data_IF_877729807270
#
_entry.id   IF_877729807270
#
_cell.length_a   1.000
_cell.length_b   1.000
_cell.length_c   1.000
_cell.angle_alpha   90.00
_cell.angle_beta   90.00
_cell.angle_gamma   90.00
#
_symmetry.space_group_name_H-M   'P 1'
#
loop_
_entity.id
_entity.type
_entity.pdbx_description
1 polymer ?
#
# COMPACT_ATOMS: atom_id res chain seq x y z
N UNK A 1 42.36 -15.97 114.71
CA UNK A 1 42.50 -16.76 114.09
C UNK A 1 41.03 -16.55 113.08
N UNK A 2 41.05 -15.66 111.84
CA UNK A 2 41.84 -15.34 111.20
C UNK A 2 41.24 -14.54 110.13
N UNK A 3 41.88 -13.47 109.65
CA UNK A 3 41.38 -12.44 108.94
C UNK A 3 40.20 -12.08 108.05
N UNK A 4 39.97 -11.06 108.45
CA UNK A 4 39.74 -9.92 107.31
C UNK A 4 40.45 -9.76 106.16
N UNK A 5 40.16 -9.40 105.08
CA UNK A 5 40.69 -8.40 103.67
C UNK A 5 40.32 -9.52 102.61
N UNK A 6 39.71 -9.99 101.73
CA UNK A 6 39.81 -10.08 100.69
C UNK A 6 38.65 -9.30 99.80
N UNK A 7 39.49 -7.97 98.96
CA UNK A 7 38.66 -7.75 97.68
C UNK A 7 37.73 -7.10 97.61
N UNK A 8 37.86 -5.88 97.03
CA UNK A 8 37.05 -5.12 95.70
C UNK A 8 38.15 -5.76 94.40
N UNK A 9 37.71 -6.19 92.88
CA UNK A 9 38.30 -6.36 92.27
C UNK A 9 37.29 -7.13 90.86
N UNK A 10 37.46 -6.49 90.31
CA UNK A 10 37.43 -6.67 88.39
C UNK A 10 35.91 -7.47 88.24
N UNK A 11 35.13 -6.74 86.93
CA UNK A 11 34.75 -6.41 86.35
C UNK A 11 34.84 -7.36 85.09
N UNK A 12 33.46 -7.06 84.11
CA UNK A 12 33.49 -7.24 83.07
C UNK A 12 33.61 -8.87 82.74
N UNK A 13 32.32 -8.96 82.59
CA UNK A 13 31.48 -10.37 81.94
C UNK A 13 30.06 -10.99 81.52
N UNK A 14 29.95 -9.39 80.31
CA UNK A 14 28.59 -9.61 80.06
C UNK A 14 28.20 -8.88 78.65
N UNK A 15 29.16 -9.14 77.54
CA UNK A 15 29.19 -8.53 76.20
C UNK A 15 29.67 -9.64 75.43
N UNK A 16 28.63 -11.30 75.50
CA UNK A 16 29.54 -11.87 74.24
C UNK A 16 27.69 -12.20 73.74
N UNK A 17 27.37 -11.62 72.55
CA UNK A 17 25.67 -12.39 72.01
C UNK A 17 25.18 -11.53 71.00
N UNK A 18 25.91 -10.80 70.43
CA UNK A 18 25.42 -10.00 68.86
C UNK A 18 26.36 -10.01 67.97
N UNK A 19 26.93 -10.56 67.64
CA UNK A 19 28.45 -10.39 66.35
C UNK A 19 28.04 -11.36 65.35
N UNK A 20 26.88 -12.34 65.27
CA UNK A 20 26.63 -13.06 63.98
C UNK A 20 25.63 -12.94 63.14
N UNK A 21 24.63 -12.54 63.93
CA UNK A 21 23.07 -12.11 63.06
C UNK A 21 23.10 -11.14 62.28
N UNK A 22 23.81 -9.98 62.38
CA UNK A 22 23.50 -8.74 61.87
C UNK A 22 23.94 -9.13 60.27
N UNK A 23 25.38 -9.60 59.92
CA UNK A 23 25.70 -9.69 58.77
C UNK A 23 25.20 -10.53 58.13
N UNK A 24 24.57 -11.62 58.23
CA UNK A 24 23.81 -12.84 56.91
C UNK A 24 22.29 -11.75 56.94
N UNK A 25 21.81 -11.15 57.88
CA UNK A 25 20.60 -10.67 57.76
C UNK A 25 21.11 -9.45 56.70
N UNK A 26 21.92 -8.22 56.58
CA UNK A 26 22.29 -7.76 55.36
C UNK A 26 22.68 -8.27 54.10
N UNK A 27 23.25 -9.45 54.11
CA UNK A 27 23.84 -10.06 53.15
C UNK A 27 22.48 -10.89 52.41
N UNK A 28 21.84 -11.41 53.04
CA UNK A 28 20.21 -11.77 52.32
C UNK A 28 19.56 -10.57 52.11
N UNK A 29 18.97 -9.72 52.50
CA UNK A 29 18.30 -8.22 52.02
C UNK A 29 18.96 -7.58 50.64
N UNK A 30 20.44 -8.01 50.47
CA UNK A 30 21.04 -7.78 49.52
C UNK A 30 20.83 -8.80 48.15
N UNK A 31 20.57 -9.99 48.67
CA UNK A 31 20.11 -11.21 47.46
C UNK A 31 18.64 -10.76 47.18
N UNK A 32 18.11 -10.71 48.16
CA UNK A 32 16.50 -10.06 47.98
C UNK A 32 16.34 -9.10 47.08
N UNK A 33 17.38 -7.87 47.21
CA UNK A 33 17.34 -7.04 45.98
C UNK A 33 17.80 -7.52 45.30
N UNK A 34 18.92 -7.82 44.99
CA UNK A 34 19.40 -8.27 43.75
C UNK A 34 18.50 -9.13 43.21
N UNK A 35 17.44 -10.35 43.33
CA UNK A 35 16.86 -11.06 43.00
C UNK A 35 15.02 -10.04 42.46
N UNK A 36 15.25 -9.33 42.89
CA UNK A 36 14.32 -8.70 42.49
C UNK A 36 14.30 -7.66 41.50
N UNK A 37 15.70 -7.37 41.45
CA UNK A 37 16.54 -6.13 39.89
C UNK A 37 16.86 -7.18 38.87
N UNK A 38 17.34 -8.50 39.56
CA UNK A 38 16.93 -9.35 38.16
C UNK A 38 15.61 -9.93 37.59
N UNK A 39 14.80 -10.13 38.39
CA UNK A 39 13.22 -10.44 37.88
C UNK A 39 12.66 -8.95 37.96
N UNK A 40 13.13 -8.04 37.50
CA UNK A 40 12.76 -6.47 37.30
C UNK A 40 12.98 -6.59 35.64
N UNK A 41 14.82 -7.00 35.54
CA UNK A 41 15.18 -7.12 34.78
C UNK A 41 14.73 -7.80 33.26
N UNK A 42 14.63 -9.16 33.75
CA UNK A 42 13.92 -10.47 32.88
C UNK A 42 12.25 -10.03 32.74
N UNK A 43 11.59 -9.72 32.95
CA UNK A 43 10.26 -9.10 32.62
C UNK A 43 10.60 -7.56 31.87
N UNK A 44 11.28 -6.75 32.00
CA UNK A 44 11.47 -6.02 31.07
C UNK A 44 12.11 -6.28 29.79
N UNK A 45 12.81 -7.35 29.58
CA UNK A 45 13.51 -7.83 28.86
C UNK A 45 12.37 -8.74 27.74
N UNK A 46 11.55 -10.14 28.86
CA UNK A 46 10.43 -10.32 27.74
C UNK A 46 9.19 -9.62 27.69
N UNK A 47 9.07 -8.24 28.21
CA UNK A 47 8.47 -7.30 27.59
C UNK A 47 8.46 -6.68 26.17
N UNK A 48 9.65 -6.52 25.70
CA UNK A 48 10.41 -5.47 24.78
C UNK A 48 10.08 -6.70 23.74
N UNK A 49 10.61 -8.54 24.06
CA UNK A 49 10.47 -9.22 23.01
C UNK A 49 9.29 -9.59 22.61
N UNK A 50 8.21 -9.54 23.35
CA UNK A 50 6.76 -9.66 23.25
C UNK A 50 6.02 -7.95 22.31
N UNK A 51 6.18 -7.36 22.71
CA UNK A 51 6.15 -5.57 22.08
C UNK A 51 6.72 -6.19 20.59
N UNK A 52 7.88 -6.07 20.25
CA UNK A 52 8.70 -6.43 19.09
C UNK A 52 8.01 -7.50 18.64
N UNK A 53 7.53 -8.60 18.83
CA UNK A 53 6.94 -9.99 18.24
C UNK A 53 5.80 -9.55 18.08
N UNK A 54 4.73 -8.69 18.72
CA UNK A 54 3.25 -8.38 18.31
C UNK A 54 3.15 -6.87 17.39
N UNK A 55 4.53 -6.15 17.54
CA UNK A 55 4.89 -5.29 16.24
C UNK A 55 4.85 -5.81 14.94
N UNK A 56 5.84 -7.20 14.66
CA UNK A 56 6.37 -7.74 13.54
C UNK A 56 5.11 -8.42 13.45
N UNK A 57 3.84 -9.53 13.79
CA UNK A 57 2.74 -9.85 13.62
C UNK A 57 1.58 -8.87 12.84
N UNK A 58 2.14 -7.65 13.46
CA UNK A 58 0.89 -6.49 12.93
C UNK A 58 1.51 -6.02 11.39
N UNK A 59 2.75 -6.11 10.86
CA UNK A 59 3.00 -5.39 9.61
C UNK A 59 3.05 -6.64 8.94
N UNK A 60 2.65 -7.39 8.99
CA UNK A 60 1.88 -8.50 7.80
C UNK A 60 0.58 -8.21 7.51
N UNK A 61 0.06 -6.57 8.06
CA UNK A 61 -0.74 -5.92 7.38
C UNK A 61 -0.94 -5.26 6.50
N UNK A 62 -0.94 -6.00 5.05
CA UNK A 62 -1.59 -5.12 4.02
C UNK A 62 -0.50 -4.31 3.44
N UNK A 63 0.31 -4.67 2.56
CA UNK A 63 0.71 -3.78 1.27
C UNK A 63 -0.69 -3.90 0.07
N UNK A 64 -1.35 -2.43 0.80
CA UNK A 64 -2.25 -1.82 -0.26
C UNK A 64 -1.37 -1.35 -1.22
N UNK A 65 -1.59 -2.59 -2.39
CA UNK A 65 -1.21 -2.56 -3.42
C UNK A 65 -1.56 -1.31 -4.22
N UNK A 66 -1.49 -0.52 -4.85
CA UNK A 66 -2.17 0.51 -5.65
C UNK A 66 -2.59 -0.48 -6.98
N UNK A 67 -3.48 -0.16 -7.21
CA UNK A 67 -4.46 -1.72 -7.98
C UNK A 67 -3.80 -2.28 -8.97
N UNK A 68 -3.66 -3.10 -9.16
CA UNK A 68 -3.53 -3.80 -10.51
C UNK A 68 -4.32 -2.99 -11.55
N UNK A 69 -4.36 -2.74 -12.81
CA UNK A 69 -5.84 -2.43 -13.72
C UNK A 69 -7.07 -3.43 -13.92
N UNK A 70 -7.91 -3.37 -13.46
CA UNK A 70 -9.10 -3.83 -12.98
C UNK A 70 -9.96 -4.08 -14.73
N UNK A 71 -10.56 -4.87 -15.42
CA UNK A 71 -11.11 -4.48 -16.16
C UNK A 71 -12.76 -4.28 -16.15
N UNK A 72 -13.20 -3.59 -16.88
CA UNK A 72 -14.63 -2.55 -16.38
C UNK A 72 -15.84 -3.60 -17.35
N UNK A 73 -16.33 -4.62 -16.95
CA UNK A 73 -17.29 -5.08 -17.55
C UNK A 73 -18.41 -4.41 -18.33
N UNK A 74 -18.93 -5.16 -19.38
CA UNK A 74 -20.35 -4.43 -20.02
C UNK A 74 -20.04 -2.91 -20.82
N UNK A 75 -18.40 -2.19 -20.67
CA UNK A 75 -18.92 -1.10 -21.06
C UNK A 75 -19.81 -0.21 -21.78
N UNK A 76 -20.35 -1.18 -22.97
CA UNK A 76 -21.74 -0.45 -23.60
C UNK A 76 -22.85 0.03 -22.90
N UNK A 77 -23.18 -0.74 -22.09
CA UNK A 77 -24.34 -0.14 -21.04
C UNK A 77 -24.17 0.91 -20.14
N UNK A 78 -22.54 1.03 -19.71
CA UNK A 78 -21.97 1.63 -18.06
C UNK A 78 -22.15 2.88 -18.92
N UNK A 79 -23.56 3.96 -18.21
CA UNK A 79 -22.91 5.24 -18.66
C UNK A 79 -22.43 6.11 -18.08
N UNK A 80 -21.34 5.91 -17.24
CA UNK A 80 -20.34 6.46 -16.45
C UNK A 80 -19.22 6.63 -17.61
N UNK A 81 -18.77 5.31 -17.84
CA UNK A 81 -17.85 4.65 -18.94
C UNK A 81 -18.03 5.50 -19.86
N UNK A 82 -18.88 5.60 -20.69
CA UNK A 82 -19.90 6.00 -21.79
C UNK A 82 -19.25 7.83 -21.45
N UNK A 83 -19.69 8.41 -20.67
CA UNK A 83 -19.65 9.98 -19.96
C UNK A 83 -18.32 10.32 -20.43
N UNK A 84 -17.26 9.09 -19.34
CA UNK A 84 -15.53 9.68 -19.47
C UNK A 84 -15.16 9.71 -21.04
N UNK A 85 -15.44 8.66 -21.67
CA UNK A 85 -15.33 8.63 -23.16
C UNK A 85 -15.82 9.49 -24.11
N UNK A 86 -17.44 10.42 -23.86
CA UNK A 86 -17.33 11.68 -24.39
C UNK A 86 -16.48 12.95 -23.82
N UNK A 87 -16.48 12.61 -22.68
CA UNK A 87 -15.52 13.66 -22.26
C UNK A 87 -13.73 13.67 -22.48
N UNK A 88 -13.21 12.71 -22.70
CA UNK A 88 -11.86 12.55 -23.42
C UNK A 88 -12.04 12.89 -24.82
N UNK A 89 -13.12 12.74 -25.83
CA UNK A 89 -13.37 13.19 -27.03
C UNK A 89 -13.39 14.78 -27.29
N UNK A 90 -14.28 14.84 -26.34
CA UNK A 90 -14.45 16.68 -26.49
C UNK A 90 -13.25 17.24 -25.78
N UNK A 91 -12.27 17.30 -24.67
CA UNK A 91 -11.32 17.68 -24.37
C UNK A 91 -9.90 17.67 -25.53
N UNK A 92 -10.44 16.78 -26.35
CA UNK A 92 -9.42 16.46 -27.21
C UNK A 92 -9.92 17.43 -28.42
N UNK A 93 -10.66 17.37 -29.12
CA UNK A 93 -11.37 18.59 -29.57
C UNK A 93 -11.18 20.20 -29.12
N UNK A 94 -11.59 20.29 -28.42
CA UNK A 94 -11.35 21.49 -27.52
C UNK A 94 -10.04 21.90 -27.64
N UNK A 95 -8.89 20.77 -27.37
CA UNK A 95 -6.74 20.97 -27.32
C UNK A 95 -7.07 21.65 -29.35
N UNK A 96 -7.47 20.79 -30.17
CA UNK A 96 -7.93 20.93 -31.10
C UNK A 96 -7.92 22.76 -31.98
N UNK A 97 -8.67 22.67 -31.33
CA UNK A 97 -9.30 24.33 -31.37
C UNK A 97 -8.63 25.35 -31.22
N UNK A 98 -8.34 25.09 -29.90
CA UNK A 98 -7.19 26.23 -29.62
C UNK A 98 -5.48 26.03 -30.29
N UNK A 99 -5.39 25.23 -30.54
CA UNK A 99 -4.38 25.05 -31.49
C UNK A 99 -4.54 25.78 -33.16
N UNK A 100 -5.38 25.08 -33.37
CA UNK A 100 -6.29 26.13 -34.68
C UNK A 100 -6.45 27.30 -34.78
N UNK A 101 -6.70 28.22 -33.35
CA UNK A 101 -7.06 29.60 -33.07
C UNK A 101 -5.52 30.21 -33.05
N UNK A 102 -4.59 29.42 -32.31
CA UNK A 102 -2.94 29.89 -32.31
C UNK A 102 -2.47 29.81 -33.66
N UNK A 103 -3.21 29.27 -35.31
CA UNK A 103 -2.36 29.24 -36.41
C UNK A 103 -1.61 28.09 -36.19
N UNK A 104 -1.47 27.09 -35.43
CA UNK A 104 -0.92 25.54 -35.75
C UNK A 104 -1.42 24.52 -36.43
N UNK A 105 -1.79 24.71 -37.44
CA UNK A 105 -2.15 23.28 -38.35
C UNK A 105 -0.97 21.85 -38.04
N UNK A 106 -2.02 21.17 -37.34
CA UNK A 106 -1.26 19.64 -36.72
C UNK A 106 -2.01 18.64 -38.07
N UNK A 107 -3.22 19.17 -38.78
CA UNK A 107 -3.73 18.13 -39.88
C UNK A 107 -4.74 17.21 -38.60
N UNK A 108 -5.28 17.37 -38.09
CA UNK A 108 -5.81 16.90 -36.65
C UNK A 108 -7.01 17.24 -37.00
N UNK A 109 -7.93 16.31 -37.00
CA UNK A 109 -9.44 16.91 -37.92
C UNK A 109 -10.95 16.85 -36.61
N UNK A 110 -11.95 17.21 -36.00
CA UNK A 110 -12.64 16.77 -35.27
C UNK A 110 -13.09 15.64 -35.13
N UNK A 111 -13.63 14.96 -33.64
CA UNK A 111 -13.73 13.69 -33.74
C UNK A 111 -15.18 13.59 -32.93
N UNK A 112 -16.23 12.56 -34.05
CA UNK A 112 -17.80 12.92 -33.09
C UNK A 112 -17.36 11.01 -32.15
N UNK A 113 -18.00 11.49 -31.12
CA UNK A 113 -17.66 9.82 -30.04
C UNK A 113 -18.87 9.25 -30.73
N UNK A 114 -18.22 7.86 -30.91
CA UNK A 114 -19.31 7.01 -30.91
C UNK A 114 -19.67 6.10 -29.71
N UNK A 115 -18.67 5.52 -28.69
CA UNK A 115 -18.52 4.76 -27.93
C UNK A 115 -17.21 4.33 -27.36
N UNK A 116 -17.80 4.14 -25.90
CA UNK A 116 -16.52 3.37 -25.32
C UNK A 116 -16.91 1.78 -25.44
N UNK A 117 -15.58 0.96 -26.41
CA UNK A 117 -15.59 -0.30 -26.65
C UNK A 117 -14.70 -0.99 -25.50
N UNK A 118 -14.02 -1.02 -24.84
CA UNK A 118 -12.98 -1.54 -23.91
C UNK A 118 -12.59 -0.46 -23.01
N UNK A 119 -12.89 -1.03 -21.39
CA UNK A 119 -12.34 -0.01 -20.00
C UNK A 119 -11.73 -0.61 -18.94
N UNK A 120 -10.68 -0.11 -18.26
CA UNK A 120 -9.86 -0.99 -17.27
C UNK A 120 -9.77 0.35 -16.48
N UNK A 121 -10.04 0.35 -15.12
CA UNK A 121 -9.89 1.12 -13.50
C UNK A 121 -8.85 0.82 -13.10
N UNK A 122 -8.12 1.42 -12.76
CA UNK A 122 -6.77 1.84 -11.41
C UNK A 122 -7.03 2.63 -10.80
N UNK A 123 -6.94 2.34 -9.45
CA UNK A 123 -7.12 2.80 -7.94
C UNK A 123 -5.74 3.94 -7.82
N UNK A 124 -5.66 4.85 -8.08
CA UNK A 124 -4.40 5.83 -7.60
C UNK A 124 -4.93 6.96 -6.60
N UNK A 125 -3.97 7.94 -6.39
CA UNK A 125 -4.35 9.39 -5.94
C UNK A 125 -6.18 9.51 -6.64
N UNK A 126 -6.60 9.19 -6.89
CA UNK A 126 -8.31 9.40 -7.67
C UNK A 126 -8.62 8.12 -8.39
N UNK A 127 -9.53 7.60 -9.59
CA UNK A 127 -9.88 6.63 -10.46
C UNK A 127 -9.01 7.23 -11.81
N UNK A 128 -8.34 6.01 -12.33
CA UNK A 128 -7.53 6.10 -13.30
C UNK A 128 -8.80 5.51 -14.37
N UNK A 129 -9.46 5.68 -15.48
CA UNK A 129 -9.77 4.90 -16.68
C UNK A 129 -9.25 5.20 -17.49
N UNK A 130 -8.94 3.93 -18.34
CA UNK A 130 -7.99 2.86 -19.23
C UNK A 130 -9.41 2.96 -20.63
N UNK A 131 -9.38 3.99 -21.54
CA UNK A 131 -10.38 3.34 -22.54
C UNK A 131 -10.07 3.57 -24.07
N UNK A 132 -10.85 2.37 -24.34
CA UNK A 132 -10.72 2.18 -25.75
C UNK A 132 -12.11 2.79 -26.53
N UNK A 133 -12.07 3.72 -27.57
CA UNK A 133 -13.33 4.31 -27.70
C UNK A 133 -13.15 4.37 -29.44
N UNK A 134 -14.09 3.96 -29.68
CA UNK A 134 -14.78 4.35 -30.78
C UNK A 134 -15.15 5.73 -31.46
N UNK A 135 -14.55 6.35 -32.33
CA UNK A 135 -14.86 7.64 -32.75
C UNK A 135 -15.09 7.51 -34.28
N UNK A 136 -16.39 8.42 -34.71
CA UNK A 136 -15.99 8.91 -36.22
C UNK A 136 -15.08 10.27 -36.66
N UNK A 137 -14.59 9.97 -37.55
CA UNK A 137 -14.42 12.02 -38.37
C UNK A 137 -14.14 11.31 -40.01
N UNK A 138 -15.14 12.35 -40.58
CA UNK A 138 -15.72 12.27 -41.43
C UNK A 138 -16.45 11.21 -42.20
N UNK A 139 -17.10 10.54 -41.28
CA UNK A 139 -18.26 9.34 -42.01
C UNK A 139 -17.46 7.75 -41.40
N UNK A 140 -16.01 7.95 -41.09
CA UNK A 140 -15.28 6.56 -40.44
C UNK A 140 -14.70 6.96 -39.34
N UNK A 141 -14.90 5.19 -39.19
CA UNK A 141 -14.89 4.70 -37.77
C UNK A 141 -13.24 4.33 -37.77
N UNK A 142 -12.69 5.10 -36.66
CA UNK A 142 -11.51 5.03 -35.71
C UNK A 142 -11.68 4.44 -34.35
N UNK A 143 -10.13 4.14 -33.91
CA UNK A 143 -10.40 3.43 -32.38
C UNK A 143 -9.15 4.30 -31.89
N UNK A 144 -9.68 4.67 -30.77
CA UNK A 144 -8.63 5.65 -29.71
C UNK A 144 -8.22 5.03 -28.74
N UNK A 145 -7.08 5.26 -28.12
CA UNK A 145 -7.04 4.74 -26.37
C UNK A 145 -6.79 6.20 -26.03
N UNK A 146 -7.34 6.25 -24.78
CA UNK A 146 -7.41 7.37 -23.90
C UNK A 146 -7.49 7.03 -22.88
N UNK A 147 -6.47 7.83 -21.55
CA UNK A 147 -6.44 7.74 -20.37
C UNK A 147 -7.35 9.29 -19.35
N UNK A 148 -8.23 8.67 -18.63
CA UNK A 148 -8.66 9.89 -17.86
C UNK A 148 -8.69 9.70 -16.34
N UNK A 149 -8.55 10.62 -15.90
CA UNK A 149 -8.43 10.57 -14.40
C UNK A 149 -9.71 11.36 -13.21
N UNK A 150 -10.39 10.69 -12.47
CA UNK A 150 -11.00 11.34 -11.66
C UNK A 150 -10.70 11.30 -10.61
N UNK A 151 -10.69 12.41 -9.89
CA UNK A 151 -10.66 12.54 -8.49
C UNK A 151 -12.29 13.46 -8.33
N UNK A 152 -12.96 12.45 -7.07
CA UNK A 152 -14.23 12.72 -6.73
C UNK A 152 -14.10 13.88 -5.28
N UNK A 153 -13.73 14.13 -4.94
CA UNK A 153 -13.24 14.49 -3.45
C UNK A 153 -12.81 15.93 -4.05
N UNK A 154 -12.34 16.31 -5.26
CA UNK A 154 -11.92 17.69 -5.80
C UNK A 154 -12.83 17.87 -7.05
N UNK A 155 -14.58 17.10 -7.59
CA UNK A 155 -14.95 17.28 -8.58
C UNK A 155 -14.15 17.18 -9.74
N UNK A 156 -12.97 16.82 -9.43
CA UNK A 156 -12.51 16.80 -11.30
C UNK A 156 -12.24 15.56 -11.62
N UNK A 157 -11.75 16.43 -13.55
CA UNK A 157 -11.45 15.15 -14.15
C UNK A 157 -10.62 15.88 -15.50
N UNK A 158 -9.62 14.81 -15.70
CA UNK A 158 -8.84 15.09 -16.25
C UNK A 158 -8.14 14.37 -17.55
N UNK A 159 -8.32 14.24 -18.90
CA UNK A 159 -7.51 13.95 -19.79
C UNK A 159 -6.38 13.82 -20.08
N UNK A 160 -5.19 13.07 -19.61
CA UNK A 160 -3.65 12.64 -20.01
C UNK A 160 -3.58 12.07 -20.81
N UNK A 161 -4.72 11.43 -21.59
CA UNK A 161 -3.75 10.88 -22.60
C UNK A 161 -4.45 10.40 -23.79
N UNK A 162 -4.28 10.85 -25.02
CA UNK A 162 -5.64 10.65 -26.21
C UNK A 162 -4.96 9.94 -27.50
N UNK A 163 -5.28 9.01 -28.41
CA UNK A 163 -4.20 8.75 -29.08
C UNK A 163 -4.98 7.37 -30.03
N UNK A 164 -4.80 7.17 -31.35
CA UNK A 164 -5.08 6.48 -32.46
C UNK A 164 -4.68 4.82 -31.73
N UNK A 165 -5.98 4.24 -31.50
CA UNK A 165 -5.10 2.39 -30.89
C UNK A 165 -4.30 1.72 -32.28
N UNK A 166 -3.28 1.89 -31.72
CA UNK A 166 -2.60 0.98 -33.51
C UNK A 166 -3.15 -0.27 -33.75
N UNK A 167 -3.72 0.00 -35.05
CA UNK A 167 -4.29 -0.93 -36.04
C UNK A 167 -3.34 -2.28 -36.29
N UNK A 168 -3.57 -3.08 -35.02
CA UNK A 168 -3.21 -4.69 -35.19
C UNK A 168 -3.97 -5.59 -36.08
N UNK A 169 -3.32 -5.21 -37.58
CA UNK A 169 -4.23 -6.57 -38.39
C UNK A 169 -4.63 -7.74 -38.06
N UNK A 170 -5.63 -8.40 -37.69
CA UNK A 170 -5.89 -9.92 -37.46
C UNK A 170 -5.22 -10.50 -38.18
N UNK A 171 -4.52 -11.39 -38.17
CA UNK A 171 -4.28 -12.74 -38.99
C UNK A 171 -4.90 -13.40 -38.97
N UNK A 172 -5.60 -13.64 -40.10
CA UNK A 172 -5.87 -14.90 -40.50
C UNK A 172 -6.20 -16.27 -40.70
N UNK A 173 -6.06 -17.06 -39.46
CA UNK A 173 -5.82 -18.21 -39.29
C UNK A 173 -7.29 -18.66 -39.97
N UNK A 174 -7.92 -18.81 -41.22
CA UNK A 174 -8.20 -19.75 -41.82
C UNK A 174 -7.48 -21.02 -41.77
N UNK A 175 -8.24 -21.75 -41.00
CA UNK A 175 -8.02 -23.47 -41.16
C UNK A 175 -7.61 -23.44 -42.58
N UNK A 176 -6.93 -23.56 -43.23
CA UNK A 176 -6.86 -24.32 -44.35
C UNK A 176 -7.10 -26.14 -44.35
N UNK A 177 -8.06 -26.18 -44.15
CA UNK A 177 -8.47 -27.66 -44.79
C UNK A 177 -7.72 -28.45 -45.77
N UNK A 178 -6.29 -29.04 -45.56
CA UNK A 178 -5.28 -29.83 -46.59
C UNK A 178 -7.04 -30.28 -47.75
N UNK A 179 -6.97 -29.70 -48.62
CA UNK A 179 -7.86 -30.09 -49.98
C UNK A 179 -6.91 -31.29 -50.72
N UNK A 180 -6.68 -32.44 -50.24
CA UNK A 180 -6.27 -33.66 -50.78
C UNK A 180 -6.63 -33.74 -52.62
N UNK A 181 -5.81 -33.28 -53.07
CA UNK A 181 -6.73 -32.83 -54.63
C UNK A 181 -5.77 -34.70 -55.08
N UNK A 182 -6.86 -35.78 -55.60
CA UNK A 182 -7.16 -37.20 -55.97
C UNK A 182 -7.01 -36.98 -57.59
N UNK A 183 -6.05 -38.03 -58.23
CA UNK A 183 -6.58 -38.10 -59.44
C UNK A 183 -6.14 -36.73 -60.58
N UNK A 184 -5.84 -37.21 -61.94
CA UNK A 184 -5.43 -38.18 -62.58
C UNK A 184 -4.19 -37.68 -63.76
#
# INVERSE_FOLDING_TARGET
>A
MGREQQRRGMRNEEVHGWGISSNNYWAEKEREKKQSVLYIYIMAVALTILVTLLSVLSSASCARMVGGKTEIPEVRKNRQVQELGRFAVEEYNLGLKLLKNNNVDNGREQLNFSAVVEAQQQVVSGMKYYLKISATHNGVHEMFNSVVVVKPWLHSKQLLHFAPASSSTTTTTTTMHPVVRKDN
#
